data_IF_829897203409
#
_entry.id   IF_829897203409
#
_cell.length_a   1.000
_cell.length_b   1.000
_cell.length_c   1.000
_cell.angle_alpha   90.00
_cell.angle_beta   90.00
_cell.angle_gamma   90.00
#
_symmetry.space_group_name_H-M   'P 1'
#
loop_
_entity.id
_entity.type
_entity.pdbx_description
1 polymer ?
#
# COMPACT_ATOMS: atom_id res chain seq x y z
N UNK A 1 25.52 -24.54 -12.52
CA UNK A 1 24.28 -24.59 -11.68
C UNK A 1 23.55 -23.40 -11.05
N UNK A 2 22.91 -22.92 -11.65
CA UNK A 2 22.03 -22.24 -10.66
C UNK A 2 22.02 -22.07 -9.02
N UNK A 3 22.61 -21.34 -8.54
CA UNK A 3 22.24 -21.24 -6.73
C UNK A 3 20.60 -20.65 -6.62
N UNK A 4 20.23 -21.70 -5.92
CA UNK A 4 19.22 -21.22 -4.80
C UNK A 4 19.02 -19.98 -4.08
N UNK A 5 17.71 -19.27 -4.92
CA UNK A 5 17.87 -17.88 -4.56
C UNK A 5 17.84 -17.85 -3.15
N UNK A 6 18.62 -16.99 -2.34
CA UNK A 6 18.61 -16.53 -1.07
C UNK A 6 17.21 -16.05 -0.19
N UNK A 7 17.30 -16.40 0.88
CA UNK A 7 15.95 -16.05 2.23
C UNK A 7 15.51 -14.72 1.61
N UNK A 8 16.38 -13.29 1.04
CA UNK A 8 15.85 -12.28 1.27
C UNK A 8 14.93 -12.36 -0.51
N UNK A 9 15.73 -12.55 -1.41
CA UNK A 9 14.99 -12.40 -2.49
C UNK A 9 13.55 -13.51 -2.79
N UNK A 10 13.95 -14.65 -1.83
CA UNK A 10 12.51 -15.40 -1.61
C UNK A 10 11.34 -14.54 -1.60
N UNK A 11 11.60 -14.15 0.12
CA UNK A 11 11.16 -13.23 0.99
C UNK A 11 10.40 -11.74 0.15
N UNK A 12 10.60 -11.02 -0.80
CA UNK A 12 10.61 -10.15 -1.24
C UNK A 12 9.58 -11.10 -2.56
N UNK A 13 10.21 -11.84 -3.40
CA UNK A 13 9.07 -12.73 -4.33
C UNK A 13 7.86 -12.95 -3.74
N UNK A 14 8.00 -13.39 -2.57
CA UNK A 14 6.22 -13.74 -2.11
C UNK A 14 5.62 -13.02 -1.57
N UNK A 15 6.27 -11.72 -0.65
CA UNK A 15 6.02 -10.59 -0.53
C UNK A 15 4.82 -9.38 -1.90
N UNK A 16 5.98 -9.70 -2.82
CA UNK A 16 5.23 -8.75 -4.52
C UNK A 16 3.75 -9.89 -4.30
N UNK A 17 3.99 -11.20 -4.95
CA UNK A 17 2.74 -12.01 -4.80
C UNK A 17 1.23 -11.69 -4.05
N UNK A 18 2.02 -11.82 -2.48
CA UNK A 18 0.81 -11.77 -1.49
C UNK A 18 0.44 -10.33 -1.69
N UNK A 19 1.55 -9.44 -1.69
CA UNK A 19 0.95 -8.18 -2.02
C UNK A 19 -0.49 -7.66 -3.20
N UNK A 20 -0.13 -8.71 -4.19
CA UNK A 20 -0.89 -8.16 -5.34
C UNK A 20 -2.56 -9.07 -5.09
N UNK A 21 -2.03 -10.43 -3.83
CA UNK A 21 -3.64 -10.94 -3.52
C UNK A 21 -4.60 -9.76 -2.65
N UNK A 22 -3.33 -9.38 -1.44
CA UNK A 22 -4.07 -8.11 -0.86
C UNK A 22 -4.71 -7.07 -1.67
N UNK A 23 -4.40 -6.49 -2.55
CA UNK A 23 -4.44 -5.74 -3.33
C UNK A 23 -6.45 -6.12 -3.73
N UNK A 24 -6.60 -6.93 -4.54
CA UNK A 24 -7.28 -8.09 -5.05
C UNK A 24 -8.32 -8.09 -3.92
N UNK A 25 -8.21 -8.34 -2.45
CA UNK A 25 -9.36 -8.51 -1.18
C UNK A 25 -9.34 -6.69 -1.17
N UNK A 26 -8.54 -5.43 -1.14
CA UNK A 26 -9.36 -4.56 -1.06
C UNK A 26 -10.43 -4.51 -1.89
N UNK A 27 -9.66 -4.18 -3.43
CA UNK A 27 -11.02 -3.94 -4.31
C UNK A 27 -12.43 -4.80 -3.91
N UNK A 28 -12.22 -5.76 -3.85
CA UNK A 28 -13.38 -6.84 -3.36
C UNK A 28 -14.28 -6.39 -1.89
N UNK A 29 -13.93 -5.99 -1.04
CA UNK A 29 -14.40 -5.05 -0.10
C UNK A 29 -15.31 -4.12 -0.62
N UNK A 30 -14.58 -2.98 -1.25
CA UNK A 30 -15.40 -2.15 -1.99
C UNK A 30 -16.19 -2.64 -3.02
N UNK A 31 -15.86 -3.73 -3.85
CA UNK A 31 -17.31 -3.95 -4.62
C UNK A 31 -18.14 -4.82 -3.93
N UNK A 32 -18.53 -5.10 -2.78
CA UNK A 32 -19.48 -5.82 -1.90
C UNK A 32 -20.30 -4.71 -0.89
N UNK A 33 -19.40 -3.07 -1.07
CA UNK A 33 -19.87 -2.41 -0.18
C UNK A 33 -20.19 -2.05 0.66
N UNK A 34 -19.85 -3.37 1.36
CA UNK A 34 -20.64 -3.14 3.14
C UNK A 34 -18.52 -3.53 3.82
N UNK A 35 -18.43 -1.96 3.88
CA UNK A 35 -16.40 -2.14 4.45
C UNK A 35 -16.32 -2.47 6.03
N UNK A 36 -17.90 -2.74 6.63
CA UNK A 36 -17.73 -3.04 7.87
C UNK A 36 -15.96 -2.23 8.96
N UNK A 37 -16.86 -0.52 8.68
CA UNK A 37 -15.80 0.22 9.46
C UNK A 37 -16.35 0.04 11.31
N UNK A 38 -14.88 0.04 11.42
CA UNK A 38 -14.64 0.20 13.45
C UNK A 38 -14.05 1.35 13.40
N UNK A 39 -14.22 2.20 14.29
CA UNK A 39 -13.85 3.07 15.23
C UNK A 39 -12.74 2.58 16.39
N UNK A 40 -11.57 3.07 15.96
CA UNK A 40 -10.29 2.72 17.07
C UNK A 40 -10.43 3.71 18.13
N UNK A 41 -9.58 5.13 18.49
CA UNK A 41 -9.40 5.71 19.60
C UNK A 41 -10.05 6.53 18.93
N UNK A 42 -10.26 7.24 17.79
CA UNK A 42 -11.09 8.57 17.35
C UNK A 42 -11.67 8.27 15.71
N UNK A 43 -12.39 9.61 15.25
CA UNK A 43 -13.45 9.40 14.05
C UNK A 43 -12.18 9.12 13.13
N UNK A 44 -11.19 9.84 13.03
CA UNK A 44 -9.96 9.60 11.88
C UNK A 44 -9.10 8.38 12.01
N UNK A 45 -9.43 7.78 13.68
CA UNK A 45 -8.63 6.55 13.47
C UNK A 45 -9.51 5.15 13.32
N UNK A 46 -9.67 4.81 12.01
CA UNK A 46 -10.65 3.56 11.41
C UNK A 46 -10.00 2.29 11.19
N UNK A 47 -10.72 1.53 11.26
CA UNK A 47 -9.76 0.43 10.98
C UNK A 47 -11.35 -0.25 9.74
N UNK A 48 -11.10 -1.24 8.77
CA UNK A 48 -12.35 -2.14 7.94
C UNK A 48 -11.54 -3.33 7.63
N UNK A 49 -13.21 -3.57 6.97
CA UNK A 49 -12.86 -4.96 6.81
C UNK A 49 -11.70 -5.44 6.13
N UNK A 50 -11.41 -4.71 4.97
CA UNK A 50 -10.24 -5.13 4.52
C UNK A 50 -8.78 -4.86 5.58
N UNK A 51 -8.74 -4.31 6.36
CA UNK A 51 -7.89 -3.58 7.03
C UNK A 51 -7.66 -5.34 7.53
N UNK A 52 -8.96 -5.46 8.25
CA UNK A 52 -8.21 -7.18 8.99
C UNK A 52 -7.98 -8.45 7.89
N UNK A 53 -9.04 -8.51 6.58
CA UNK A 53 -8.83 -9.66 5.58
C UNK A 53 -7.27 -9.66 5.47
N UNK A 54 -6.82 -8.51 4.93
CA UNK A 54 -5.82 -8.23 4.27
C UNK A 54 -4.40 -8.37 4.96
N UNK A 55 -4.31 -8.26 6.47
CA UNK A 55 -3.60 -7.99 7.40
C UNK A 55 -3.40 -9.86 7.96
N UNK A 56 -4.57 -10.61 7.91
CA UNK A 56 -4.79 -12.21 7.95
C UNK A 56 -3.96 -13.04 6.66
N UNK A 57 -4.06 -12.34 5.77
CA UNK A 57 -3.81 -12.89 4.07
C UNK A 57 -1.98 -12.41 4.12
N UNK A 58 -1.78 -11.29 4.34
CA UNK A 58 -0.38 -11.57 4.84
C UNK A 58 0.61 -11.86 5.49
N UNK A 59 0.16 -11.57 7.28
CA UNK A 59 0.81 -12.71 7.49
C UNK A 59 1.32 -13.95 8.04
N UNK A 60 -0.50 -14.75 8.00
CA UNK A 60 -0.92 -16.31 7.28
C UNK A 60 0.27 -16.65 6.10
N UNK A 61 0.13 -16.11 5.16
CA UNK A 61 0.95 -16.80 4.10
C UNK A 61 1.97 -16.23 4.13
N UNK A 62 3.06 -15.75 5.05
CA UNK A 62 4.12 -15.30 5.15
C UNK A 62 4.89 -16.15 6.33
N UNK A 63 3.87 -16.86 7.37
CA UNK A 63 4.16 -17.48 8.37
C UNK A 63 3.96 -18.25 8.17
N UNK A 64 3.19 -19.16 7.24
CA UNK A 64 3.60 -20.68 6.45
C UNK A 64 4.63 -20.85 5.55
N UNK A 65 5.36 -19.67 4.88
CA UNK A 65 6.67 -19.88 3.71
C UNK A 65 7.90 -19.68 4.76
N UNK A 66 7.76 -19.04 5.69
CA UNK A 66 8.52 -18.65 6.21
C UNK A 66 8.80 -18.43 7.63
N UNK A 67 8.27 -19.74 8.75
CA UNK A 67 7.73 -20.16 9.58
C UNK A 67 8.98 -19.54 10.82
N UNK A 68 10.46 -18.76 10.36
CA UNK A 68 10.82 -18.32 11.39
C UNK A 68 11.08 -16.49 11.44
N UNK A 69 10.41 -16.16 10.23
CA UNK A 69 10.23 -14.61 10.65
C UNK A 69 9.90 -14.05 11.81
N UNK A 70 9.79 -13.00 12.26
CA UNK A 70 8.91 -11.85 13.29
C UNK A 70 7.82 -11.31 11.96
N UNK A 71 7.24 -11.04 12.30
CA UNK A 71 6.10 -10.67 11.87
C UNK A 71 4.96 -9.54 12.62
N UNK A 72 5.08 -8.36 12.09
CA UNK A 72 4.74 -6.99 13.21
C UNK A 72 3.60 -6.52 11.97
N UNK A 73 2.21 -6.66 12.41
CA UNK A 73 1.27 -5.94 11.50
C UNK A 73 0.66 -4.57 12.42
N UNK A 74 0.40 -4.27 11.74
CA UNK A 74 -0.42 -2.56 12.38
C UNK A 74 -1.78 -3.01 13.38
N UNK A 75 -2.33 -3.97 12.86
CA UNK A 75 -4.24 -4.15 13.65
C UNK A 75 -3.44 -5.43 14.96
N UNK A 76 -4.51 -5.00 15.78
CA UNK A 76 -4.53 -5.95 17.03
C UNK A 76 -5.62 -7.37 16.72
N UNK A 77 -5.34 -7.91 16.20
CA UNK A 77 -6.42 -8.99 15.66
C UNK A 77 -6.40 -10.27 16.57
N UNK A 78 -7.39 -10.90 16.59
CA UNK A 78 -7.48 -11.84 17.55
C UNK A 78 -6.85 -13.09 17.06
N UNK A 79 -6.38 -14.28 17.68
CA UNK A 79 -5.81 -15.64 16.23
C UNK A 79 -7.14 -16.28 16.29
N UNK A 80 -6.81 -16.24 14.79
CA UNK A 80 -8.42 -17.10 13.95
C UNK A 80 -7.65 -17.95 13.09
N UNK A 81 -8.11 -19.14 12.59
CA UNK A 81 -8.38 -19.88 11.79
C UNK A 81 -8.64 -18.89 10.65
N UNK A 82 -7.27 -19.04 9.28
CA UNK A 82 -7.14 -18.45 8.40
C UNK A 82 -7.69 -19.20 7.26
N UNK A 83 -9.19 -18.43 6.50
CA UNK A 83 -9.53 -19.23 5.00
C UNK A 83 -8.30 -19.35 4.26
N UNK A 84 -8.46 -20.66 3.83
CA UNK A 84 -7.68 -21.15 2.57
C UNK A 84 -7.64 -20.15 1.58
N UNK A 85 -8.67 -19.36 1.52
CA UNK A 85 -8.78 -18.13 0.17
C UNK A 85 -7.86 -17.14 0.37
N UNK A 86 -7.78 -16.70 1.78
CA UNK A 86 -6.80 -15.68 1.95
C UNK A 86 -5.40 -15.70 1.68
N UNK A 87 -4.76 -17.16 1.29
CA UNK A 87 -3.55 -17.58 1.74
C UNK A 87 -3.06 -17.40 -0.15
N UNK A 88 -2.07 -16.56 -0.29
CA UNK A 88 -1.30 -16.70 -1.03
C UNK A 88 0.32 -17.51 -1.30
N UNK A 89 0.44 -18.52 -1.85
CA UNK A 89 1.41 -19.68 -2.40
C UNK A 89 2.39 -19.26 -3.42
N UNK A 90 2.12 -18.26 -4.12
CA UNK A 90 2.79 -17.60 -5.43
C UNK A 90 4.32 -17.21 -4.76
N UNK A 91 4.93 -16.74 -6.04
CA UNK A 91 6.27 -15.96 -6.18
C UNK A 91 6.14 -15.10 -7.44
N UNK A 92 7.13 -14.42 -7.21
CA UNK A 92 7.05 -13.45 -8.56
C UNK A 92 8.55 -14.21 -9.23
N UNK A 93 8.00 -14.60 -10.31
CA UNK A 93 10.03 -15.17 -10.72
C UNK A 93 10.69 -14.13 -11.55
N UNK A 94 10.19 -12.97 -11.54
CA UNK A 94 11.01 -12.20 -12.34
C UNK A 94 11.76 -11.34 -11.06
N UNK A 95 11.60 -11.30 -9.67
CA UNK A 95 12.39 -11.30 -8.56
C UNK A 95 13.14 -12.16 -8.34
N UNK A 96 13.10 -13.44 -7.99
CA UNK A 96 13.94 -14.86 -8.02
C UNK A 96 15.17 -14.79 -9.16
N UNK A 97 14.93 -13.94 -10.07
CA UNK A 97 15.99 -14.29 -11.19
C UNK A 97 17.01 -12.51 -10.82
N UNK A 98 16.76 -12.14 -9.96
CA UNK A 98 17.51 -11.03 -9.69
C UNK A 98 18.92 -11.31 -8.97
N UNK A 99 19.91 -10.80 -8.39
CA UNK A 99 21.08 -11.55 -8.18
C UNK A 99 20.47 -10.77 -6.33
N UNK A 100 21.33 -11.57 -5.55
CA UNK A 100 21.26 -10.87 -4.28
C UNK A 100 21.88 -9.74 -3.86
N UNK A 101 21.87 -8.80 -3.49
CA UNK A 101 22.89 -7.84 -3.27
C UNK A 101 24.16 -8.36 -2.23
N UNK A 102 25.38 -8.75 -2.34
CA UNK A 102 26.18 -9.37 -1.32
C UNK A 102 26.33 -9.08 0.22
N UNK A 103 25.87 -8.01 0.52
CA UNK A 103 25.71 -7.55 1.92
C UNK A 103 24.54 -8.37 2.61
N UNK A 104 23.75 -8.88 1.97
CA UNK A 104 22.39 -9.89 2.55
C UNK A 104 22.39 -10.92 1.79
N UNK A 105 23.35 -11.65 1.29
CA UNK A 105 23.45 -13.01 0.74
C UNK A 105 23.18 -14.52 1.37
N UNK A 106 23.71 -13.39 2.93
CA UNK A 106 24.17 -14.71 4.14
C UNK A 106 22.78 -14.82 5.15
N UNK A 107 22.25 -13.62 5.16
CA UNK A 107 20.63 -13.56 6.39
C UNK A 107 20.25 -14.69 6.13
N UNK A 108 19.92 -14.61 8.16
CA UNK A 108 19.12 -16.02 8.31
C UNK A 108 17.51 -15.38 8.30
N UNK A 109 16.90 -16.33 8.06
CA UNK A 109 15.10 -16.04 8.03
C UNK A 109 14.56 -15.29 9.59
N UNK A 110 15.55 -16.10 11.04
CA UNK A 110 15.09 -15.60 12.16
C UNK A 110 15.83 -14.33 12.43
N UNK A 111 16.51 -13.68 11.65
CA UNK A 111 17.16 -12.27 11.69
C UNK A 111 16.27 -11.25 10.88
N UNK A 112 15.32 -11.65 9.99
CA UNK A 112 14.55 -10.83 9.59
C UNK A 112 12.90 -10.33 10.30
N UNK A 113 13.03 -8.72 10.24
CA UNK A 113 11.67 -8.52 10.87
C UNK A 113 10.77 -7.48 9.38
N UNK A 114 9.95 -8.30 9.21
CA UNK A 114 8.52 -7.97 8.63
C UNK A 114 7.30 -6.57 9.14
N UNK A 115 7.36 -5.99 8.60
CA UNK A 115 6.50 -5.07 8.98
C UNK A 115 5.41 -4.69 8.21
N UNK A 116 3.93 -5.01 8.56
CA UNK A 116 2.81 -4.91 7.68
C UNK A 116 1.95 -3.76 8.12
N UNK A 117 1.52 -2.60 7.14
CA UNK A 117 0.80 -1.96 7.10
C UNK A 117 -0.39 -2.75 5.94
N UNK A 118 -1.49 -3.39 6.30
CA UNK A 118 -2.80 -3.88 5.61
C UNK A 118 -3.28 -2.86 4.90
N UNK A 119 -3.61 -1.76 5.33
CA UNK A 119 -4.36 -0.97 4.11
C UNK A 119 -4.21 1.03 5.14
N UNK A 120 -2.87 1.32 4.27
CA UNK A 120 -2.45 2.39 4.24
C UNK A 120 -3.47 3.56 3.81
N UNK A 121 -3.97 4.54 4.36
CA UNK A 121 -4.66 5.59 4.10
C UNK A 121 -6.20 5.24 4.47
N UNK A 122 -6.37 4.19 5.19
CA UNK A 122 -7.88 3.73 5.88
C UNK A 122 -8.52 5.08 5.86
N UNK A 123 -7.99 5.67 6.31
CA UNK A 123 -9.30 7.21 6.02
C UNK A 123 -9.73 7.60 5.03
N UNK A 124 -8.93 7.58 3.94
CA UNK A 124 -9.21 7.87 2.61
C UNK A 124 -10.09 6.76 1.92
N UNK A 125 -9.35 5.68 2.28
CA UNK A 125 -10.53 4.33 1.80
C UNK A 125 -11.79 4.35 1.63
N UNK A 126 -12.51 5.08 3.38
CA UNK A 126 -13.62 5.12 3.54
C UNK A 126 -14.46 6.42 3.02
N UNK A 127 -14.02 7.22 2.82
CA UNK A 127 -13.52 8.55 2.02
C UNK A 127 -14.10 8.16 0.20
N UNK A 128 -13.34 6.97 -0.52
CA UNK A 128 -13.54 6.88 -1.83
C UNK A 128 -12.19 7.88 -2.41
N UNK A 129 -11.42 7.90 -1.72
CA UNK A 129 -10.49 8.65 -2.57
C UNK A 129 -9.41 7.15 -2.98
N UNK A 130 -9.65 6.29 -3.38
CA UNK A 130 -9.10 5.22 -3.50
C UNK A 130 -7.81 5.35 -3.86
N UNK A 131 -7.30 6.03 -4.68
CA UNK A 131 -5.33 6.18 -5.55
C UNK A 131 -4.68 6.25 -4.18
N UNK A 132 -5.15 7.12 -3.33
CA UNK A 132 -4.46 7.07 -1.98
C UNK A 132 -3.86 5.68 -1.25
N UNK A 133 -4.87 4.74 -1.01
CA UNK A 133 -5.05 3.48 -0.84
C UNK A 133 -3.73 2.60 -0.88
N UNK A 134 -2.55 2.48 0.00
CA UNK A 134 -1.62 1.29 -0.62
C UNK A 134 -1.52 0.17 0.54
N UNK A 135 -0.70 -0.50 0.08
CA UNK A 135 -0.54 -2.11 1.08
C UNK A 135 1.01 -2.42 0.95
N UNK A 136 1.31 -1.69 2.49
CA UNK A 136 2.96 -2.19 2.91
C UNK A 136 3.31 -3.56 3.26
N UNK A 137 4.85 -3.92 3.22
CA UNK A 137 5.42 -5.05 3.43
C UNK A 137 6.49 -4.57 3.37
N UNK A 138 6.88 -4.02 4.60
CA UNK A 138 8.78 -3.36 5.15
C UNK A 138 9.65 -4.63 5.19
N UNK A 139 10.64 -4.91 5.01
CA UNK A 139 11.82 -5.62 5.42
C UNK A 139 12.63 -4.93 5.91
N UNK A 140 13.14 -5.44 7.29
CA UNK A 140 14.18 -4.62 8.39
C UNK A 140 15.33 -6.69 8.16
N UNK A 141 16.86 -6.13 8.51
CA UNK A 141 17.21 -6.32 8.84
C UNK A 141 18.39 -5.88 9.63
N UNK A 142 18.79 -6.05 10.88
CA UNK A 142 19.95 -5.71 11.70
C UNK A 142 19.12 -3.96 12.35
N UNK A 143 17.95 -3.69 12.59
CA UNK A 143 16.89 -2.88 13.16
C UNK A 143 16.88 -1.70 11.50
N UNK A 144 17.30 -1.91 10.31
CA UNK A 144 17.29 -1.15 8.97
C UNK A 144 16.44 -1.83 8.14
N UNK A 145 15.60 -0.85 7.45
CA UNK A 145 14.85 -1.50 6.52
C UNK A 145 15.62 -1.64 4.85
N UNK A 146 15.70 -3.06 4.56
CA UNK A 146 16.53 -2.89 3.22
C UNK A 146 15.78 -3.90 2.50
N UNK A 147 14.14 -3.89 2.10
CA UNK A 147 13.78 -4.23 1.32
C UNK A 147 12.14 -3.73 1.88
N UNK A 148 11.18 -3.72 0.12
CA UNK A 148 10.04 -3.49 0.82
C UNK A 148 8.85 -3.57 -0.77
N UNK A 149 7.69 -4.00 -0.32
CA UNK A 149 6.54 -3.87 -1.23
C UNK A 149 5.76 -3.05 -1.01
N UNK A 150 4.87 -2.61 -1.94
CA UNK A 150 3.99 -1.28 -1.99
C UNK A 150 3.10 -1.72 -3.03
N UNK A 151 1.75 -2.35 -2.11
CA UNK A 151 0.43 -2.69 -4.01
C UNK A 151 -0.12 -1.38 -3.58
N UNK A 152 -0.24 -0.39 -4.72
CA UNK A 152 -1.65 0.48 -5.08
C UNK A 152 -2.77 -0.46 -5.71
N UNK A 153 -3.68 -0.74 -4.98
CA UNK A 153 -4.67 -1.39 -5.47
C UNK A 153 -5.72 -0.75 -6.29
N UNK A 154 -5.53 0.39 -6.53
CA UNK A 154 -6.47 1.62 -7.17
C UNK A 154 -5.61 2.07 -8.30
N UNK A 155 -4.20 2.04 -8.73
CA UNK A 155 -3.79 2.83 -9.57
C UNK A 155 -4.45 2.65 -11.29
N UNK A 156 -4.67 3.28 -11.85
CA UNK A 156 -5.12 3.30 -12.88
C UNK A 156 -6.66 3.73 -12.47
N UNK A 157 -7.22 3.45 -11.67
CA UNK A 157 -8.62 3.34 -11.60
C UNK A 157 -9.66 4.84 -12.22
N UNK A 158 -8.84 5.96 -12.45
CA UNK A 158 -9.72 7.07 -13.45
C UNK A 158 -9.02 7.22 -14.73
N UNK A 159 -8.52 6.60 -15.18
CA UNK A 159 -7.61 6.95 -16.39
C UNK A 159 -8.58 6.46 -17.73
N UNK A 160 -9.91 6.50 -17.51
CA UNK A 160 -11.13 6.28 -18.54
C UNK A 160 -11.38 7.84 -18.74
N UNK A 161 -10.88 8.63 -20.00
CA UNK A 161 -10.76 10.00 -20.35
C UNK A 161 -12.49 10.62 -20.20
N UNK A 162 -13.30 9.32 -19.82
CA UNK A 162 -14.52 10.61 -19.87
C UNK A 162 -15.10 10.72 -18.11
N UNK A 163 -14.90 11.74 -17.61
CA UNK A 163 -15.84 12.52 -15.86
C UNK A 163 -14.93 13.35 -15.34
N UNK A 164 -14.55 14.33 -16.13
CA UNK A 164 -14.29 15.49 -14.66
C UNK A 164 -15.84 15.50 -13.99
N UNK A 165 -15.60 15.05 -12.73
CA UNK A 165 -16.70 15.68 -11.84
C UNK A 165 -16.05 16.48 -10.81
N UNK A 166 -16.48 17.91 -10.82
CA UNK A 166 -16.30 18.91 -9.63
C UNK A 166 -16.30 18.33 -8.54
N UNK A 167 -15.40 18.93 -7.31
CA UNK A 167 -16.02 18.37 -5.82
C UNK A 167 -17.03 19.32 -5.30
N UNK A 168 -17.85 18.92 -4.70
CA UNK A 168 -18.71 19.32 -4.14
C UNK A 168 -18.40 19.35 -2.56
N UNK A 169 -18.11 20.23 -1.24
CA UNK A 169 -17.86 20.56 -0.29
C UNK A 169 -19.22 20.46 0.60
N UNK A 170 -18.89 19.16 1.44
CA UNK A 170 -20.34 19.53 2.80
C UNK A 170 -19.58 17.91 3.70
N UNK A 171 -19.42 17.95 4.77
CA UNK A 171 -19.47 16.46 5.27
C UNK A 171 -20.31 15.76 5.59
N UNK A 172 -21.88 16.21 5.54
CA UNK A 172 -22.59 15.68 5.78
C UNK A 172 -23.12 14.24 4.80
N UNK A 173 -22.46 14.01 3.57
CA UNK A 173 -22.76 13.33 2.80
C UNK A 173 -22.36 12.03 2.59
N UNK A 174 -21.14 11.85 3.22
CA UNK A 174 -19.90 10.85 3.57
C UNK A 174 -20.63 9.32 3.28
N UNK A 175 -21.85 9.01 4.56
CA UNK A 175 -22.60 7.65 4.37
C UNK A 175 -23.67 7.46 3.03
N UNK A 176 -23.82 8.10 2.50
CA UNK A 176 -24.95 8.22 0.98
C UNK A 176 -24.08 8.24 -0.30
N UNK A 177 -22.66 8.71 0.31
CA UNK A 177 -21.75 8.37 -0.76
C UNK A 177 -20.56 7.27 -0.67
N UNK A 178 -20.69 6.09 0.14
CA UNK A 178 -20.22 5.30 0.34
C UNK A 178 -21.19 4.26 -0.31
N UNK A 179 -22.46 4.47 -0.32
CA UNK A 179 -23.35 3.63 -0.92
C UNK A 179 -23.52 3.59 -2.78
N UNK A 180 -23.30 5.05 -2.45
CA UNK A 180 -23.52 5.71 -4.30
C UNK A 180 -21.94 5.14 -4.79
N UNK A 181 -20.92 5.05 -4.03
CA UNK A 181 -19.55 4.66 -4.64
C UNK A 181 -19.69 3.06 -4.53
N UNK A 182 -20.22 3.09 -3.80
CA UNK A 182 -20.18 1.12 -4.40
C UNK A 182 -21.20 1.07 -5.27
N UNK A 183 -22.31 1.65 -5.61
CA UNK A 183 -22.88 1.55 -7.11
C UNK A 183 -22.14 2.05 -8.01
N UNK A 184 -21.43 2.97 -8.25
CA UNK A 184 -20.23 3.80 -9.08
C UNK A 184 -19.07 3.37 -9.14
N UNK A 185 -18.64 2.31 -8.26
CA UNK A 185 -17.03 2.11 -8.12
C UNK A 185 -17.65 0.45 -8.83
N UNK A 186 -18.51 -0.36 -8.35
CA UNK A 186 -19.00 -1.70 -8.48
C UNK A 186 -19.14 -1.57 -10.02
N UNK A 187 -19.85 0.03 -10.59
CA UNK A 187 -19.60 0.27 -12.62
C UNK A 187 -18.75 0.80 -13.02
N UNK A 188 -18.00 1.27 -12.12
CA UNK A 188 -16.70 2.05 -12.69
C UNK A 188 -15.34 0.96 -12.62
N UNK A 189 -15.73 -0.04 -13.53
CA UNK A 189 -14.99 -0.76 -14.10
C UNK A 189 -13.90 0.13 -14.63
N UNK A 190 -12.41 -0.04 -15.09
CA UNK A 190 -11.61 0.42 -16.04
C UNK A 190 -12.39 -0.71 -17.08
N UNK A 191 -12.03 0.55 -18.23
CA UNK A 191 -12.69 0.04 -19.91
C UNK A 191 -12.04 -1.60 -19.80
N UNK A 192 -12.42 -2.23 -20.63
CA UNK A 192 -11.83 -3.80 -20.77
C UNK A 192 -10.87 -3.96 -20.90
N UNK A 193 -10.27 -3.22 -21.05
CA UNK A 193 -8.29 -3.42 -21.50
C UNK A 193 -7.76 -2.80 -20.56
N UNK A 194 -7.71 -1.98 -18.99
CA UNK A 194 -7.21 -1.63 -18.42
C UNK A 194 -7.18 -1.89 -17.04
N UNK A 195 -5.88 -2.71 -16.72
CA UNK A 195 -5.62 -3.60 -16.01
C UNK A 195 -5.39 -2.51 -14.89
N UNK A 196 -6.33 -2.87 -13.75
CA UNK A 196 -5.98 -2.31 -12.18
C UNK A 196 -5.17 -2.56 -11.38
N UNK A 197 -4.68 -1.78 -10.79
CA UNK A 197 -3.49 -1.57 -9.35
C UNK A 197 -2.26 -2.17 -9.68
N UNK A 198 -0.99 -1.72 -9.27
CA UNK A 198 -0.08 -1.83 -9.79
C UNK A 198 0.54 -2.16 -8.40
N UNK A 199 1.80 -3.29 -8.55
CA UNK A 199 2.87 -3.56 -7.01
C UNK A 199 3.92 -2.63 -7.92
N UNK A 200 4.70 -2.26 -6.85
CA UNK A 200 6.05 -1.61 -6.49
C UNK A 200 7.22 -2.71 -5.84
N UNK A 201 8.34 -2.75 -5.54
CA UNK A 201 9.05 -3.08 -5.11
C UNK A 201 10.61 -2.65 -4.86
N UNK A 202 11.48 -2.47 -3.78
CA UNK A 202 12.47 -2.36 -4.19
C UNK A 202 13.42 -3.36 -2.69
N UNK A 203 14.66 -3.39 -3.04
CA UNK A 203 15.57 -4.04 -2.25
C UNK A 203 16.70 -3.02 -2.30
N UNK A 204 17.56 -2.67 -1.66
CA UNK A 204 18.71 -2.01 -0.93
C UNK A 204 19.68 -2.29 -1.69
N UNK A 205 20.41 -1.62 -3.11
CA UNK A 205 21.58 -2.04 -3.60
C UNK A 205 21.25 -2.39 -4.94
N UNK A 206 19.80 -3.52 -5.15
CA UNK A 206 19.31 -3.42 -6.53
C UNK A 206 18.38 -2.01 -7.01
N UNK A 207 17.79 -1.45 -6.68
CA UNK A 207 16.82 -0.40 -6.89
C UNK A 207 15.65 -0.22 -6.35
N UNK A 208 14.89 0.15 -7.28
CA UNK A 208 13.44 0.02 -7.00
C UNK A 208 12.07 0.04 -8.51
N UNK A 209 11.66 -0.69 -8.40
CA UNK A 209 10.92 -0.63 -9.62
C UNK A 209 9.33 -0.94 -9.45
N UNK A 210 8.46 -1.19 -10.83
CA UNK A 210 7.20 -0.95 -10.64
C UNK A 210 6.84 0.62 -10.46
N UNK A 211 8.04 1.65 -11.31
CA UNK A 211 7.01 2.56 -11.44
C UNK A 211 8.02 3.78 -12.51
N UNK A 212 7.86 4.90 -12.73
CA UNK A 212 8.68 5.63 -13.70
C UNK A 212 8.98 6.37 -13.09
N UNK A 213 10.52 6.62 -12.65
CA UNK A 213 10.88 7.76 -12.17
C UNK A 213 10.96 9.00 -12.37
N UNK A 214 10.04 10.05 -11.77
CA UNK A 214 10.06 11.74 -12.77
C UNK A 214 10.38 12.48 -11.73
N UNK A 215 11.75 13.53 -11.59
CA UNK A 215 12.14 14.20 -11.02
C UNK A 215 11.15 15.35 -10.89
N UNK A 216 11.05 16.12 -9.77
CA UNK A 216 10.49 17.04 -9.35
C UNK A 216 11.12 18.23 -10.19
N UNK A 217 10.08 19.29 -10.98
CA UNK A 217 10.10 20.36 -11.68
C UNK A 217 11.82 21.45 -11.49
N UNK A 218 12.19 21.57 -11.98
CA UNK A 218 14.19 22.30 -11.68
C UNK A 218 13.41 23.77 -10.75
N UNK A 219 13.85 24.18 -9.55
CA UNK A 219 13.69 24.81 -9.15
C UNK A 219 12.33 25.28 -8.08
N UNK A 220 11.24 24.09 -8.00
CA UNK A 220 9.92 23.78 -7.55
C UNK A 220 10.58 23.01 -6.15
N UNK A 221 9.73 23.62 -5.25
CA UNK A 221 9.57 22.88 -3.77
C UNK A 221 8.01 22.47 -3.33
N UNK A 222 8.26 21.60 -3.74
CA UNK A 222 6.93 20.55 -3.18
C UNK A 222 6.86 19.82 -2.25
N UNK A 223 5.99 20.24 -1.25
CA UNK A 223 5.74 19.27 -0.05
C UNK A 223 4.40 18.68 0.02
N UNK A 224 4.76 17.48 -0.26
CA UNK A 224 3.44 16.58 0.32
C UNK A 224 3.24 16.31 1.62
N UNK A 225 2.29 16.68 2.23
CA UNK A 225 2.01 16.10 3.92
C UNK A 225 0.62 15.48 3.87
N UNK A 226 0.38 15.10 5.19
CA UNK A 226 -0.91 14.33 5.94
C UNK A 226 -2.22 15.25 5.57
N UNK A 227 -3.21 14.82 4.85
CA UNK A 227 -4.74 15.26 4.56
C UNK A 227 -5.32 15.49 5.91
N UNK A 228 -6.02 14.03 6.43
CA UNK A 228 -6.51 14.24 7.76
C UNK A 228 -5.97 13.99 8.79
N UNK A 229 -4.64 14.22 9.66
CA UNK A 229 -3.75 13.87 10.75
C UNK A 229 -2.58 15.65 10.80
N UNK A 230 -3.31 16.84 10.51
CA UNK A 230 -2.63 17.46 10.56
C UNK A 230 -2.57 18.75 11.68
N UNK A 231 -1.76 19.35 12.17
CA UNK A 231 -1.34 19.95 13.67
C UNK A 231 -0.56 21.22 13.50
N UNK A 232 -0.44 22.40 14.13
CA UNK A 232 -0.32 23.77 13.72
C UNK A 232 1.42 23.20 13.59
N UNK A 233 1.86 22.50 14.55
CA UNK A 233 3.48 21.78 14.45
C UNK A 233 3.34 21.41 12.93
N UNK A 234 2.90 20.89 12.07
CA UNK A 234 2.88 20.46 10.85
C UNK A 234 2.93 21.42 10.09
N UNK A 235 1.97 22.44 10.38
CA UNK A 235 1.92 24.04 9.47
C UNK A 235 2.94 24.66 9.25
N UNK A 236 3.37 25.05 10.30
CA UNK A 236 4.76 25.76 10.41
C UNK A 236 5.75 25.05 10.15
N UNK A 237 6.09 23.72 10.33
CA UNK A 237 7.37 22.98 9.78
C UNK A 237 7.48 23.05 8.18
N UNK A 238 5.84 23.12 7.20
CA UNK A 238 5.95 22.88 6.51
C UNK A 238 6.22 24.44 5.79
N UNK A 239 5.54 25.59 6.23
CA UNK A 239 5.83 26.93 6.02
C UNK A 239 7.21 27.28 6.00
N UNK A 240 7.99 26.74 6.91
CA UNK A 240 9.21 27.14 7.07
C UNK A 240 10.16 26.48 6.07
N UNK A 241 9.66 25.60 5.26
CA UNK A 241 10.57 25.25 4.10
C UNK A 241 10.47 26.40 2.74
N UNK A 242 9.47 27.01 2.69
CA UNK A 242 9.16 27.69 2.01
C UNK A 242 9.08 27.18 0.48
N UNK A 243 7.73 26.51 0.74
CA UNK A 243 7.75 25.77 -0.51
C UNK A 243 6.58 26.33 -1.66
N UNK A 244 6.54 26.14 -2.35
CA UNK A 244 5.84 26.69 -3.87
C UNK A 244 4.32 25.99 -3.74
N UNK A 245 4.69 24.60 -3.29
CA UNK A 245 3.22 24.16 -3.50
C UNK A 245 2.98 22.75 -2.58
N UNK A 246 1.62 22.55 -1.53
CA UNK A 246 1.74 21.84 -0.55
C UNK A 246 0.74 21.12 -1.41
N UNK A 247 0.67 19.70 -1.16
CA UNK A 247 0.22 18.77 -1.62
C UNK A 247 -0.27 17.74 -0.04
N UNK A 248 -1.33 17.81 -0.21
CA UNK A 248 -2.32 16.95 1.01
C UNK A 248 -2.98 16.00 0.81
N UNK A 249 -2.49 14.85 1.29
CA UNK A 249 -2.86 13.54 0.66
C UNK A 249 -2.82 12.56 1.68
N UNK A 250 -3.61 11.46 1.91
CA UNK A 250 -3.60 10.57 2.59
C UNK A 250 -2.60 9.46 2.07
N UNK A 251 -2.34 8.11 3.04
CA UNK A 251 -1.33 7.22 3.04
C UNK A 251 -0.24 7.67 2.89
N UNK A 252 0.92 6.86 3.38
CA UNK A 252 2.77 7.39 3.76
C UNK A 252 2.99 6.51 2.39
N UNK A 253 2.46 5.21 1.61
CA UNK A 253 2.67 4.30 1.08
C UNK A 253 2.86 5.54 -0.37
N UNK A 254 1.39 6.29 -0.27
CA UNK A 254 1.03 7.36 -1.40
C UNK A 254 1.82 8.16 -1.37
N UNK A 255 1.96 8.81 -0.39
CA UNK A 255 3.16 9.79 -0.66
C UNK A 255 4.52 10.03 -0.82
N UNK A 256 5.39 8.58 -0.96
CA UNK A 256 6.40 8.36 -1.44
C UNK A 256 6.55 8.46 -2.97
N UNK A 257 5.88 7.71 -3.51
CA UNK A 257 5.49 7.64 -5.17
C UNK A 257 5.35 8.82 -5.43
N UNK A 258 4.76 9.92 -4.71
CA UNK A 258 4.30 11.42 -5.56
C UNK A 258 5.54 11.80 -5.36
N UNK A 259 6.50 11.55 -4.60
CA UNK A 259 7.71 12.81 -4.17
C UNK A 259 8.83 11.95 -5.44
N UNK A 260 8.57 10.43 -5.69
CA UNK A 260 9.33 10.01 -7.03
C UNK A 260 8.96 10.30 -8.10
N UNK A 261 7.31 10.73 -8.62
CA UNK A 261 6.34 10.63 -9.76
C UNK A 261 5.85 12.29 -9.53
N UNK A 262 5.98 12.91 -10.14
CA UNK A 262 5.13 14.12 -10.07
C UNK A 262 4.31 14.51 -11.74
N UNK A 263 3.35 14.19 -10.84
CA UNK A 263 1.89 14.43 -11.89
C UNK A 263 2.00 15.34 -13.03
N UNK A 264 2.08 15.78 -14.04
CA UNK A 264 1.60 16.83 -14.82
C UNK A 264 0.35 17.50 -14.39
#
# INVERSE_FOLDING_TARGET
MASSPTVLMRLVASAYSIAQKAGTIVRHVIAEGDLGIVEKTCATDLQTKADRLVQMSICSSLARKFPKLTIIGEEDLPPEDVDQELIEDGQWEEVLKQPCPSQYSAIKEEDLVVWVDPVDGTKEYTEGLLDNVTVLIGIAYEGKAIAGVINQPYYNYQNNENQKLREPRNEAKVRKIARLLAALVGRKEAGPDAVLGRTIWAVLGLGAFGFQLKEVPAGKHIITTTRSHNSQLVTDCVAAMNPDDVLRVGGAGNKVPKSIHHLP
#
